data_IF_791138693404
#
_entry.id   IF_791138693404
#
_cell.length_a   1.000
_cell.length_b   1.000
_cell.length_c   1.000
_cell.angle_alpha   90.00
_cell.angle_beta   90.00
_cell.angle_gamma   90.00
#
_symmetry.space_group_name_H-M   'P 1'
#
loop_
_entity.id
_entity.type
_entity.pdbx_description
1 polymer ?
#
# COMPACT_ATOMS: atom_id res chain seq x y z
N UNK A 1 8.66 36.45 -15.09
CA UNK A 1 8.70 35.59 -13.94
C UNK A 1 8.08 34.50 -14.29
N UNK A 2 8.33 33.46 -14.60
CA UNK A 2 7.53 32.08 -14.57
C UNK A 2 8.64 31.32 -13.33
N UNK A 3 7.98 31.35 -12.10
CA UNK A 3 8.67 30.00 -11.54
C UNK A 3 8.67 28.82 -11.33
N UNK A 4 10.24 28.71 -11.90
CA UNK A 4 10.55 26.97 -12.66
C UNK A 4 10.53 26.51 -11.18
N UNK A 5 9.57 25.31 -11.47
CA UNK A 5 8.95 24.69 -10.07
C UNK A 5 9.86 23.25 -10.94
N UNK A 6 11.08 22.87 -10.48
CA UNK A 6 11.63 21.64 -10.70
C UNK A 6 10.49 20.39 -10.44
N UNK A 7 10.51 19.06 -11.60
CA UNK A 7 9.66 18.38 -11.29
C UNK A 7 9.65 17.54 -9.92
N UNK A 8 8.60 16.94 -9.30
CA UNK A 8 8.96 16.04 -8.34
C UNK A 8 9.19 14.98 -8.72
N UNK A 9 10.55 14.06 -8.58
CA UNK A 9 10.63 13.07 -8.66
C UNK A 9 9.48 11.77 -8.23
N UNK A 10 8.69 11.39 -9.28
CA UNK A 10 7.73 10.15 -9.13
C UNK A 10 7.80 9.54 -8.26
N UNK A 11 9.06 8.68 -7.49
CA UNK A 11 9.43 7.82 -6.63
C UNK A 11 9.26 8.72 -4.73
N UNK A 12 9.23 9.86 -4.85
CA UNK A 12 8.99 10.25 -3.40
C UNK A 12 8.18 9.59 -2.50
N UNK A 13 8.35 8.58 -1.46
CA UNK A 13 7.57 8.93 -0.40
C UNK A 13 7.61 9.60 0.99
N UNK A 14 6.87 10.47 1.15
CA UNK A 14 6.60 11.25 2.39
C UNK A 14 6.10 10.48 3.58
N UNK A 15 6.08 10.07 4.16
CA UNK A 15 5.81 9.42 5.61
C UNK A 15 5.50 10.17 6.56
N UNK A 16 4.48 11.00 6.79
CA UNK A 16 3.89 11.89 7.78
C UNK A 16 3.29 11.18 8.97
N UNK A 17 4.04 11.79 10.45
CA UNK A 17 3.26 11.02 11.86
C UNK A 17 1.83 11.34 11.75
N UNK A 18 1.41 11.44 13.01
CA UNK A 18 -0.17 11.47 12.99
C UNK A 18 -0.59 13.03 12.78
N UNK A 19 -1.23 13.05 11.92
CA UNK A 19 -1.68 14.47 11.73
C UNK A 19 -3.17 15.19 12.35
N UNK A 20 -3.32 14.57 13.55
CA UNK A 20 -4.44 15.33 14.51
C UNK A 20 -3.77 16.38 15.41
N UNK A 21 -2.32 16.22 15.84
CA UNK A 21 -1.95 17.03 16.85
C UNK A 21 -1.20 17.92 16.40
N UNK A 22 -0.51 17.96 15.36
CA UNK A 22 0.11 18.37 14.34
C UNK A 22 0.32 18.22 12.57
N UNK A 23 -0.93 19.31 12.50
CA UNK A 23 -1.09 19.50 11.34
C UNK A 23 0.39 20.25 10.03
N UNK A 24 0.94 19.09 9.75
CA UNK A 24 2.31 19.59 9.02
C UNK A 24 2.17 19.24 7.71
N UNK A 25 0.96 18.46 7.13
CA UNK A 25 0.59 18.32 5.63
C UNK A 25 0.88 19.72 4.86
N UNK A 26 0.12 20.39 5.22
CA UNK A 26 0.24 22.14 4.55
C UNK A 26 1.92 22.30 4.23
N UNK A 27 2.67 21.87 4.91
CA UNK A 27 4.13 22.89 5.25
C UNK A 27 4.58 22.08 4.08
N UNK A 28 4.65 20.65 4.33
CA UNK A 28 5.19 19.32 3.21
C UNK A 28 4.82 19.91 1.91
N UNK A 29 3.31 20.65 1.88
CA UNK A 29 3.05 20.44 0.16
C UNK A 29 3.85 21.92 -0.15
N UNK A 30 3.93 22.85 0.80
CA UNK A 30 4.59 23.94 0.27
C UNK A 30 6.01 23.77 0.21
N UNK A 31 6.72 23.32 1.05
CA UNK A 31 8.06 22.48 0.98
C UNK A 31 8.38 22.30 -0.27
N UNK A 32 7.48 21.38 -1.33
CA UNK A 32 7.37 20.60 -2.13
C UNK A 32 7.01 21.41 -3.54
N UNK A 33 6.42 22.24 -3.38
CA UNK A 33 6.06 23.30 -4.24
C UNK A 33 4.93 23.01 -5.28
N UNK A 34 4.32 22.25 -3.86
CA UNK A 34 2.69 21.45 -4.94
C UNK A 34 1.23 22.28 -4.56
N UNK A 35 1.40 22.55 -5.49
CA UNK A 35 -0.12 23.92 -5.63
C UNK A 35 -1.11 23.33 -6.22
N UNK A 36 -0.97 22.15 -6.85
CA UNK A 36 -2.72 21.61 -7.88
C UNK A 36 -3.43 20.84 -7.07
N UNK A 37 -3.91 20.14 -7.23
CA UNK A 37 -5.07 19.51 -6.78
C UNK A 37 -4.14 17.82 -6.38
N UNK A 38 -4.95 17.60 -5.00
CA UNK A 38 -4.32 16.53 -3.97
C UNK A 38 -5.42 15.40 -3.88
N UNK A 39 -5.04 14.73 -4.71
CA UNK A 39 -5.73 12.99 -4.44
C UNK A 39 -5.38 12.17 -3.16
N UNK A 40 -7.05 12.30 -2.36
CA UNK A 40 -6.83 11.48 -1.26
C UNK A 40 -7.63 10.49 -1.29
N UNK A 41 -6.81 9.18 -0.56
CA UNK A 41 -7.07 8.30 -0.66
C UNK A 41 -6.91 7.37 1.24
N UNK A 42 -8.66 7.56 1.54
CA UNK A 42 -8.79 7.50 3.60
C UNK A 42 -8.39 6.03 3.61
N UNK A 43 -8.07 5.84 4.84
CA UNK A 43 -7.91 4.45 5.21
C UNK A 43 -8.54 3.80 5.68
N UNK A 44 -9.77 5.04 5.99
CA UNK A 44 -11.10 4.22 6.58
C UNK A 44 -12.37 3.70 5.72
N UNK A 45 -11.46 3.39 4.33
CA UNK A 45 -12.13 3.04 2.90
C UNK A 45 -13.74 2.44 2.93
N UNK A 46 -14.56 2.10 3.41
CA UNK A 46 -15.91 1.49 3.62
C UNK A 46 -16.53 2.89 4.45
N UNK A 47 -16.94 2.71 5.51
CA UNK A 47 -17.81 3.27 6.80
C UNK A 47 -17.57 4.89 6.55
N UNK A 48 -16.14 4.95 6.42
CA UNK A 48 -15.58 6.57 6.43
C UNK A 48 -14.90 7.11 5.49
N UNK A 49 -15.07 6.23 4.02
CA UNK A 49 -14.80 7.02 2.77
C UNK A 49 -14.87 8.51 2.81
N UNK A 50 -16.28 8.98 3.37
CA UNK A 50 -16.30 10.34 2.79
C UNK A 50 -16.05 11.44 4.19
N UNK A 51 -15.41 10.58 5.02
CA UNK A 51 -15.10 11.28 6.54
C UNK A 51 -13.57 12.38 6.16
N UNK A 52 -13.45 13.41 4.71
CA UNK A 52 -12.66 13.90 4.25
C UNK A 52 -12.61 15.22 4.49
N UNK A 53 -13.86 15.59 5.20
CA UNK A 53 -14.00 17.25 5.22
C UNK A 53 -12.96 18.31 6.11
N UNK A 54 -12.19 17.50 7.15
CA UNK A 54 -11.41 18.14 7.96
C UNK A 54 -10.25 18.47 6.93
N UNK A 55 -9.71 17.49 6.09
CA UNK A 55 -8.80 17.41 5.22
C UNK A 55 -9.11 17.97 3.86
N UNK A 56 -10.12 18.03 3.74
CA UNK A 56 -10.64 19.55 1.95
C UNK A 56 -10.27 21.02 2.77
N UNK A 57 -11.00 20.98 4.02
CA UNK A 57 -10.67 22.32 4.74
C UNK A 57 -9.21 23.02 4.83
N UNK A 58 -8.62 21.79 5.50
CA UNK A 58 -7.14 22.18 5.60
C UNK A 58 -6.16 22.61 4.41
N UNK A 59 -6.55 21.94 3.42
CA UNK A 59 -5.83 22.16 2.12
C UNK A 59 -6.31 22.86 1.11
N UNK A 60 -7.69 24.03 1.95
CA UNK A 60 -8.38 24.95 0.74
C UNK A 60 -9.17 24.59 -0.18
N UNK A 61 -9.69 23.15 -0.37
CA UNK A 61 -10.61 22.56 -1.19
C UNK A 61 -9.66 22.25 -1.90
N UNK A 62 -8.97 21.83 -1.91
CA UNK A 62 -7.77 21.45 -3.00
C UNK A 62 -7.79 19.87 -2.92
N UNK A 63 -8.55 18.79 -1.93
CA UNK A 63 -8.39 17.60 -1.44
C UNK A 63 -9.46 17.14 -2.58
N UNK A 64 -9.15 15.68 -3.24
CA UNK A 64 -10.10 15.65 -4.19
C UNK A 64 -10.17 14.36 -3.58
N UNK A 65 -11.47 13.85 -3.08
CA UNK A 65 -11.61 11.95 -2.36
C UNK A 65 -11.51 11.19 -3.96
N UNK A 66 -11.10 10.29 -3.95
CA UNK A 66 -10.94 9.85 -5.11
C UNK A 66 -12.06 8.34 -5.14
N UNK A 67 -12.76 8.41 -4.19
CA UNK A 67 -14.34 7.50 -3.69
C UNK A 67 -14.19 6.16 -4.46
N UNK A 68 -12.93 5.48 -3.97
CA UNK A 68 -12.28 4.36 -4.86
C UNK A 68 -13.50 2.82 -4.42
N UNK A 69 -13.49 2.87 -3.28
CA UNK A 69 -14.67 2.06 -2.55
C UNK A 69 -15.95 2.37 -3.23
N UNK A 70 -16.36 3.53 -3.24
CA UNK A 70 -18.20 3.86 -4.17
C UNK A 70 -17.88 3.70 -5.32
N UNK A 71 -16.27 3.54 -6.07
CA UNK A 71 -16.67 3.11 -7.58
C UNK A 71 -16.29 1.72 -7.84
N UNK A 72 -15.34 1.21 -6.86
CA UNK A 72 -15.64 -0.68 -6.93
C UNK A 72 -16.69 -1.03 -6.38
N UNK A 73 -18.02 -0.37 -6.41
CA UNK A 73 -18.99 -1.26 -5.56
C UNK A 73 -20.10 -1.06 -6.84
N UNK A 74 -19.93 0.65 -7.39
CA UNK A 74 -20.43 0.89 -8.85
C UNK A 74 -20.06 -0.59 -9.92
N UNK A 75 -18.95 -0.73 -10.48
CA UNK A 75 -18.23 -1.78 -10.78
C UNK A 75 -19.00 -3.08 -10.41
N UNK A 76 -18.71 -3.66 -9.07
CA UNK A 76 -19.32 -4.85 -9.25
C UNK A 76 -20.90 -5.34 -8.95
N UNK A 77 -21.72 -4.05 -8.74
CA UNK A 77 -22.90 -3.89 -9.33
C UNK A 77 -23.17 -4.19 -10.59
N UNK A 78 -22.09 -3.49 -11.33
CA UNK A 78 -22.41 -3.32 -13.29
C UNK A 78 -21.66 -4.69 -13.76
N UNK A 79 -20.69 -5.69 -13.38
CA UNK A 79 -20.23 -6.54 -13.43
C UNK A 79 -20.00 -7.50 -12.58
N UNK A 80 -20.62 -8.53 -12.31
CA UNK A 80 -21.17 -9.38 -11.31
C UNK A 80 -20.25 -10.45 -11.54
N UNK A 81 -19.95 -11.24 -12.58
CA UNK A 81 -18.73 -11.76 -13.07
C UNK A 81 -17.51 -11.49 -12.99
N UNK A 82 -17.32 -10.01 -12.93
CA UNK A 82 -16.03 -9.89 -12.38
C UNK A 82 -15.58 -9.52 -11.07
N UNK A 83 -16.61 -9.56 -10.04
CA UNK A 83 -16.76 -9.01 -8.88
C UNK A 83 -16.53 -10.54 -7.85
N UNK A 84 -17.08 -11.64 -8.65
CA UNK A 84 -16.38 -13.09 -8.15
C UNK A 84 -15.45 -13.37 -8.69
N UNK A 85 -14.61 -12.72 -9.35
CA UNK A 85 -13.27 -13.58 -9.99
C UNK A 85 -12.94 -12.15 -8.76
N UNK A 86 -12.97 -11.22 -8.60
CA UNK A 86 -12.25 -10.49 -7.58
C UNK A 86 -12.30 -11.16 -6.30
N UNK A 87 -13.35 -11.65 -6.25
CA UNK A 87 -13.60 -12.52 -4.83
C UNK A 87 -12.89 -13.45 -4.62
N UNK A 88 -12.95 -14.22 -5.34
CA UNK A 88 -11.91 -15.29 -5.68
C UNK A 88 -10.28 -14.82 -5.53
N UNK A 89 -9.69 -13.90 -6.38
CA UNK A 89 -8.40 -13.41 -5.98
C UNK A 89 -8.43 -13.07 -4.65
N UNK A 90 -9.20 -12.22 -4.30
CA UNK A 90 -9.08 -11.85 -2.50
C UNK A 90 -8.64 -12.83 -1.81
N UNK A 91 -9.62 -13.87 -2.14
CA UNK A 91 -9.38 -15.38 -0.92
C UNK A 91 -8.53 -16.05 -1.27
N UNK A 92 -7.82 -16.14 -2.70
CA UNK A 92 -6.36 -16.46 -3.02
C UNK A 92 -5.37 -15.97 -1.68
N UNK A 93 -5.30 -14.48 -2.01
CA UNK A 93 -4.09 -13.59 -1.57
C UNK A 93 -4.21 -13.30 0.27
N UNK A 94 -5.54 -13.42 0.30
CA UNK A 94 -5.78 -13.81 2.24
C UNK A 94 -4.82 -15.02 2.26
N UNK A 95 -5.41 -16.70 1.67
CA UNK A 95 -4.10 -17.50 2.28
C UNK A 95 -3.19 -18.00 1.78
N UNK A 96 -2.72 -16.64 1.31
CA UNK A 96 -1.13 -16.33 0.78
C UNK A 96 -0.72 -16.16 2.09
N UNK A 97 -1.24 -14.80 2.20
CA UNK A 97 -1.26 -13.86 3.79
C UNK A 97 -0.92 -15.12 4.92
N UNK A 98 -2.12 -15.57 5.18
CA UNK A 98 -1.89 -16.61 6.63
C UNK A 98 -0.59 -17.48 6.70
N UNK A 99 -0.42 -18.18 5.04
CA UNK A 99 0.68 -18.81 5.43
C UNK A 99 2.11 -18.53 5.39
N UNK A 100 2.23 -16.83 5.15
CA UNK A 100 3.10 -16.49 5.13
C UNK A 100 3.39 -15.70 6.76
N UNK A 101 2.41 -15.36 7.14
CA UNK A 101 2.09 -15.30 8.79
C UNK A 101 3.08 -16.74 9.55
N UNK A 102 2.45 -17.56 9.00
CA UNK A 102 2.86 -18.46 10.40
C UNK A 102 4.75 -18.85 9.82
N UNK A 103 5.09 -18.80 8.54
CA UNK A 103 6.37 -19.11 8.40
C UNK A 103 7.10 -18.03 8.53
N UNK A 104 6.93 -16.79 8.50
CA UNK A 104 7.49 -15.42 9.30
C UNK A 104 7.54 -15.53 10.78
N UNK A 105 6.67 -15.82 11.48
CA UNK A 105 6.43 -16.22 12.91
C UNK A 105 7.44 -17.10 13.13
N UNK A 106 7.70 -18.23 12.70
CA UNK A 106 9.05 -18.98 12.76
C UNK A 106 10.45 -18.43 12.83
N UNK A 107 10.42 -17.77 11.67
CA UNK A 107 11.55 -17.07 11.08
C UNK A 107 12.37 -15.81 11.84
N UNK A 108 11.11 -15.20 12.43
CA UNK A 108 11.31 -14.01 13.19
C UNK A 108 11.66 -14.66 14.75
N UNK A 109 11.28 -15.65 14.92
CA UNK A 109 11.73 -15.95 16.27
C UNK A 109 12.94 -16.68 16.40
N UNK A 110 13.02 -17.36 15.54
CA UNK A 110 14.96 -18.10 15.47
C UNK A 110 15.93 -16.67 15.27
N UNK A 111 15.38 -15.63 14.66
CA UNK A 111 16.59 -14.35 14.29
C UNK A 111 16.19 -13.75 15.64
N UNK A 112 15.13 -13.73 16.20
CA UNK A 112 15.43 -13.04 17.73
C UNK A 112 16.00 -13.23 19.18
N UNK A 113 16.05 -14.56 18.46
CA UNK A 113 17.03 -15.53 19.71
C UNK A 113 18.05 -15.60 19.35
N UNK A 114 19.00 -15.35 18.12
CA UNK A 114 20.08 -15.23 17.99
C UNK A 114 20.76 -14.08 17.94
N UNK A 115 20.10 -12.72 17.58
CA UNK A 115 20.11 -11.70 17.94
C UNK A 115 20.31 -11.25 19.99
N UNK A 116 19.67 -11.41 20.45
CA UNK A 116 19.75 -11.89 22.01
C UNK A 116 20.51 -12.48 22.73
N UNK A 117 21.22 -13.35 21.98
CA UNK A 117 22.54 -14.47 22.62
C UNK A 117 23.69 -14.03 22.64
N UNK A 118 24.04 -14.29 23.99
CA UNK A 118 25.33 -13.31 24.27
C UNK A 118 26.74 -14.51 24.25
N UNK A 119 27.46 -14.16 23.09
CA UNK A 119 28.45 -14.76 23.05
C UNK A 119 29.74 -14.65 22.15
N UNK A 120 31.05 -15.29 21.41
CA UNK A 120 31.65 -14.78 21.20
C UNK A 120 31.08 -14.55 19.58
N UNK A 121 31.86 -12.89 19.45
CA UNK A 121 31.07 -12.42 17.82
C UNK A 121 31.16 -13.05 16.37
N UNK A 122 32.63 -13.33 16.64
CA UNK A 122 33.14 -14.21 15.44
C UNK A 122 32.32 -15.14 15.11
N UNK A 123 32.06 -16.11 15.88
CA UNK A 123 30.99 -17.07 15.76
C UNK A 123 29.39 -16.31 15.76
N UNK A 124 29.10 -15.82 16.52
CA UNK A 124 27.80 -15.26 16.45
C UNK A 124 27.38 -14.17 15.05
N UNK A 125 28.01 -13.63 14.66
CA UNK A 125 27.97 -12.26 14.07
C UNK A 125 27.31 -12.85 12.41
N UNK A 126 28.32 -13.64 12.02
CA UNK A 126 27.67 -14.66 10.85
C UNK A 126 25.72 -14.91 10.74
N UNK A 127 25.92 -15.59 11.94
CA UNK A 127 24.82 -16.71 12.38
C UNK A 127 23.63 -15.28 12.35
N UNK A 128 23.88 -14.19 12.89
CA UNK A 128 22.96 -13.30 13.05
C UNK A 128 22.44 -12.84 11.68
N UNK A 129 23.78 -12.61 11.30
CA UNK A 129 23.22 -11.93 9.57
C UNK A 129 22.79 -12.89 8.65
N UNK A 130 22.68 -13.84 8.63
CA UNK A 130 21.83 -15.29 7.86
C UNK A 130 20.69 -15.30 8.30
N UNK A 131 20.65 -15.39 9.66
CA UNK A 131 19.12 -15.03 10.28
C UNK A 131 18.38 -13.95 10.14
N UNK A 132 18.68 -12.79 9.68
CA UNK A 132 18.00 -11.23 8.93
C UNK A 132 17.79 -11.43 7.55
N UNK A 133 19.00 -12.68 6.77
CA UNK A 133 18.77 -13.05 5.49
C UNK A 133 17.77 -13.41 5.17
N UNK A 134 17.35 -14.78 5.84
CA UNK A 134 15.94 -15.66 5.94
C UNK A 134 14.88 -14.79 6.09
N UNK A 135 14.85 -13.57 6.81
CA UNK A 135 13.69 -12.64 6.91
C UNK A 135 13.60 -12.01 5.85
N UNK A 136 14.30 -11.58 5.05
CA UNK A 136 14.51 -10.87 3.83
C UNK A 136 14.33 -11.72 2.90
N UNK A 137 14.49 -12.97 2.90
CA UNK A 137 14.63 -13.96 1.78
C UNK A 137 12.89 -14.41 1.87
N UNK A 138 12.44 -14.65 2.88
CA UNK A 138 10.98 -14.76 2.83
C UNK A 138 10.10 -13.44 2.30
N UNK A 139 10.58 -12.37 3.16
CA UNK A 139 10.00 -10.97 2.47
C UNK A 139 9.52 -11.41 0.89
N UNK A 140 11.03 -11.66 0.24
CA UNK A 140 11.06 -11.33 -1.35
C UNK A 140 10.05 -12.43 -2.17
N UNK A 141 9.93 -13.85 -1.46
CA UNK A 141 9.16 -14.59 -1.90
C UNK A 141 8.16 -14.81 -2.08
N UNK A 142 7.93 -13.84 -0.82
CA UNK A 142 6.21 -13.53 -0.70
C UNK A 142 6.00 -12.64 -1.77
N UNK A 143 6.49 -11.50 -1.68
CA UNK A 143 6.13 -10.25 -2.43
C UNK A 143 6.00 -11.03 -4.27
N UNK A 144 7.34 -12.15 -4.74
CA UNK A 144 6.78 -12.60 -6.13
C UNK A 144 5.75 -13.29 -6.12
N UNK A 145 5.25 -14.36 -4.81
CA UNK A 145 3.81 -14.80 -5.09
C UNK A 145 2.68 -13.95 -5.09
N UNK A 146 2.33 -12.80 -4.37
CA UNK A 146 1.58 -11.42 -4.40
C UNK A 146 1.50 -10.88 -6.21
N UNK A 147 2.70 -10.91 -6.49
CA UNK A 147 3.07 -10.64 -7.77
C UNK A 147 2.54 -11.21 -8.85
N UNK A 148 2.71 -12.55 -9.04
CA UNK A 148 2.15 -13.38 -9.85
C UNK A 148 0.67 -13.36 -9.52
N UNK A 149 -0.26 -13.36 -8.13
CA UNK A 149 -1.56 -13.62 -8.73
C UNK A 149 -2.14 -12.64 -9.14
N UNK A 150 -1.36 -11.05 -9.33
CA UNK A 150 -1.93 -9.81 -9.68
C UNK A 150 -1.82 -9.67 -11.39
N UNK A 151 -0.49 -10.63 -11.58
CA UNK A 151 0.19 -10.47 -13.13
C UNK A 151 -0.92 -11.67 -13.73
N UNK A 152 -1.88 -12.65 -12.74
CA UNK A 152 -2.47 -13.55 -13.45
C UNK A 152 -4.04 -13.04 -13.80
N UNK A 153 -4.12 -12.60 -12.97
CA UNK A 153 -5.51 -12.08 -12.52
C UNK A 153 -5.50 -10.52 -13.51
N UNK A 154 -4.48 -9.73 -13.93
CA UNK A 154 -4.44 -9.18 -15.08
C UNK A 154 -5.11 -9.29 -16.07
N UNK A 155 -3.91 -10.38 -16.71
CA UNK A 155 -3.79 -11.11 -17.74
C UNK A 155 -5.26 -11.57 -18.37
N UNK A 156 -5.88 -12.11 -17.43
CA UNK A 156 -7.10 -13.30 -17.44
C UNK A 156 -8.03 -12.62 -17.69
N UNK A 157 -8.08 -11.39 -16.67
CA UNK A 157 -9.61 -10.17 -16.50
C UNK A 157 -9.61 -9.01 -17.26
N UNK A 158 -8.19 -8.53 -17.69
CA UNK A 158 -7.64 -7.56 -17.97
C UNK A 158 -8.68 -6.52 -17.45
N UNK A 159 -8.57 -5.68 -16.03
CA UNK A 159 -9.62 -5.01 -15.60
C UNK A 159 -9.76 -3.74 -16.61
N UNK A 160 -8.64 -2.85 -16.89
CA UNK A 160 -8.60 -2.08 -17.10
C UNK A 160 -9.39 -1.87 -19.06
N UNK A 161 -9.42 -2.94 -19.01
CA UNK A 161 -10.41 -2.82 -20.52
C UNK A 161 -11.81 -3.14 -20.41
N UNK A 162 -12.44 -3.48 -19.46
CA UNK A 162 -13.52 -3.78 -19.01
C UNK A 162 -14.90 -2.46 -18.91
N UNK A 163 -15.88 -2.43 -19.66
CA UNK A 163 -16.37 -1.38 -19.90
C UNK A 163 -16.99 -0.74 -18.37
N UNK A 164 -17.24 -1.81 -17.24
CA UNK A 164 -17.78 -0.91 -16.10
C UNK A 164 -16.56 -0.29 -15.28
N UNK A 165 -15.38 -0.68 -15.39
CA UNK A 165 -14.01 0.26 -15.06
C UNK A 165 -13.68 1.31 -16.12
N UNK A 166 -13.92 1.33 -17.22
CA UNK A 166 -13.36 2.60 -18.00
C UNK A 166 -14.57 3.35 -17.66
N UNK A 167 -15.97 3.12 -17.06
CA UNK A 167 -16.86 4.17 -16.63
C UNK A 167 -16.11 5.12 -15.80
N UNK A 168 -15.91 4.58 -14.51
CA UNK A 168 -15.37 5.40 -13.43
C UNK A 168 -13.66 5.72 -13.63
N UNK A 169 -13.12 5.89 -14.82
CA UNK A 169 -11.95 6.54 -14.89
C UNK A 169 -12.24 7.96 -15.17
#
# INVERSE_FOLDING_TARGET
MTPSGSPVSPDTVTLLGPQRFQRTLHDVLRSRAIDGSVAVVTAGWQEREHDDQELRDHLGGRALNLELHTRTERIFERDPEFAGAHREKQATLKGIQELYDIRLGHVMEGARQLLKRRGDLKVLGPERQEALEDVRGLDRRHLERIRQVHDEFEREWTPGQRPAVLRER
#
